data_IF_506248351097
#
_entry.id   IF_506248351097
#
_cell.length_a   1.000
_cell.length_b   1.000
_cell.length_c   1.000
_cell.angle_alpha   90.00
_cell.angle_beta   90.00
_cell.angle_gamma   90.00
#
_symmetry.space_group_name_H-M   'P 1'
#
loop_
_entity.id
_entity.type
_entity.pdbx_description
1 polymer ?
#
# COMPACT_ATOMS: atom_id res chain seq x y z
N UNK A 1 -6.10 12.91 -8.80
CA UNK A 1 -6.41 12.32 -7.43
C UNK A 1 -5.17 12.62 -7.02
N UNK A 2 -4.86 12.85 -6.00
CA UNK A 2 -3.36 13.03 -4.75
C UNK A 2 -3.91 11.74 -3.98
N UNK A 3 -2.28 11.48 -4.44
CA UNK A 3 -2.27 10.06 -3.08
C UNK A 3 -1.35 11.01 -1.78
N UNK A 4 -2.00 10.69 -0.48
CA UNK A 4 -1.77 10.83 0.47
C UNK A 4 -1.01 9.68 0.96
N UNK A 5 0.44 10.57 1.63
CA UNK A 5 1.45 9.18 1.50
C UNK A 5 0.83 8.64 3.71
N UNK A 6 1.02 7.69 3.48
CA UNK A 6 0.61 6.92 4.74
C UNK A 6 1.66 7.31 5.68
N UNK A 7 1.04 7.03 7.01
CA UNK A 7 2.10 6.97 7.93
C UNK A 7 2.11 5.95 8.70
N UNK A 8 0.80 5.19 8.63
CA UNK A 8 0.96 3.66 9.27
C UNK A 8 -0.38 3.26 8.54
N UNK A 9 -0.03 1.54 8.67
CA UNK A 9 -1.04 0.73 7.94
C UNK A 9 -2.50 1.16 8.24
N UNK A 10 -3.26 1.34 8.92
CA UNK A 10 -4.80 1.95 9.00
C UNK A 10 -5.54 2.90 7.73
N UNK A 11 -4.17 3.83 7.80
CA UNK A 11 -4.72 4.55 6.78
C UNK A 11 -4.83 3.90 4.89
N UNK A 12 -4.18 2.65 4.82
CA UNK A 12 -4.06 1.77 3.71
C UNK A 12 -6.02 1.49 3.80
N UNK A 13 -6.49 2.20 2.38
CA UNK A 13 -8.00 2.25 1.81
C UNK A 13 -8.31 1.60 0.37
N UNK A 14 -9.16 0.60 -0.46
CA UNK A 14 -9.32 0.35 -1.30
C UNK A 14 -9.01 1.44 -2.52
N UNK A 15 -9.51 3.04 -2.22
CA UNK A 15 -9.24 4.38 -2.71
C UNK A 15 -7.80 4.77 -3.16
N UNK A 16 -6.78 4.15 -1.65
CA UNK A 16 -5.49 4.86 -1.74
C UNK A 16 -4.85 4.00 -2.49
N UNK A 17 -4.95 2.21 -2.34
CA UNK A 17 -4.56 1.53 -3.23
C UNK A 17 -5.17 1.93 -4.73
N UNK A 18 -5.98 2.13 -5.12
CA UNK A 18 -6.55 2.64 -6.47
C UNK A 18 -5.52 3.18 -6.98
N UNK A 19 -5.29 4.63 -6.11
CA UNK A 19 -4.88 5.68 -6.68
C UNK A 19 -3.24 5.30 -6.92
N UNK A 20 -2.31 4.36 -5.93
CA UNK A 20 -1.37 3.99 -6.02
C UNK A 20 -0.87 2.84 -7.14
N UNK A 21 -1.62 2.36 -7.36
CA UNK A 21 -1.72 1.27 -8.78
C UNK A 21 -2.13 1.71 -9.97
N UNK A 22 -2.89 2.86 -9.87
CA UNK A 22 -2.53 3.96 -10.90
C UNK A 22 -1.86 4.84 -11.64
N UNK A 23 -0.87 5.23 -10.88
CA UNK A 23 -0.02 5.61 -10.45
C UNK A 23 1.18 5.21 -11.31
N UNK A 24 1.00 3.86 -11.26
CA UNK A 24 2.49 3.15 -11.19
C UNK A 24 2.25 2.68 -12.12
N UNK A 25 0.75 2.54 -13.18
CA UNK A 25 0.27 1.69 -14.26
C UNK A 25 0.26 0.13 -14.46
N UNK A 26 0.03 0.02 -13.15
CA UNK A 26 -0.53 -1.73 -12.66
C UNK A 26 -1.97 -2.00 -13.05
N UNK A 27 -2.61 -0.27 -12.48
CA UNK A 27 -3.90 -0.46 -13.02
C UNK A 27 -4.23 0.46 -13.53
N UNK A 28 -4.83 0.51 -14.84
CA UNK A 28 -4.79 1.07 -16.10
C UNK A 28 -6.21 1.55 -16.13
N UNK A 29 -7.32 0.74 -15.68
CA UNK A 29 -9.14 1.17 -15.97
C UNK A 29 -9.24 0.08 -14.37
N UNK A 30 -10.56 1.05 -14.29
CA UNK A 30 -11.16 -0.21 -12.64
C UNK A 30 -10.78 0.44 -12.09
N UNK A 31 -11.05 -0.53 -10.81
CA UNK A 31 -10.10 0.07 -9.12
C UNK A 31 -10.38 -1.09 -8.29
N UNK A 32 -9.34 -1.11 -6.96
CA UNK A 32 -9.46 -2.27 -6.08
C UNK A 32 -10.90 -2.21 -5.34
N UNK A 33 -11.41 -3.59 -5.27
CA UNK A 33 -12.76 -3.39 -4.59
C UNK A 33 -12.61 -4.15 -2.94
N UNK A 34 -11.42 -4.16 -2.93
CA UNK A 34 -11.53 -4.95 -1.34
C UNK A 34 -9.85 -5.40 -1.03
N UNK A 35 -9.44 -5.63 -0.41
CA UNK A 35 -8.12 -6.06 0.16
C UNK A 35 -8.07 -7.18 1.51
N UNK A 36 -7.17 -7.90 1.72
CA UNK A 36 -7.13 -8.38 2.87
C UNK A 36 -5.64 -8.17 2.92
N UNK A 37 -5.54 -7.97 4.92
CA UNK A 37 -4.29 -7.40 5.11
C UNK A 37 -3.65 -8.15 6.22
N UNK A 38 -2.64 -9.20 6.12
CA UNK A 38 -1.68 -9.94 6.30
C UNK A 38 -0.63 -8.98 7.57
N UNK A 39 -1.04 -9.01 8.82
CA UNK A 39 0.34 -8.20 9.18
C UNK A 39 1.50 -8.78 10.07
N UNK A 40 3.26 -8.81 9.08
CA UNK A 40 4.00 -9.38 10.01
C UNK A 40 4.92 -8.05 11.01
N UNK A 41 4.83 -7.85 12.08
CA UNK A 41 5.64 -6.91 12.84
C UNK A 41 6.50 -7.31 13.20
N UNK A 42 8.10 -6.81 13.19
CA UNK A 42 9.08 -6.80 13.44
C UNK A 42 9.76 -5.26 14.39
N UNK A 43 10.09 -5.62 14.93
CA UNK A 43 10.98 -4.59 16.05
C UNK A 43 11.05 -2.65 15.60
N UNK A 44 11.32 -2.82 14.26
CA UNK A 44 12.09 -1.38 13.84
C UNK A 44 11.52 -1.35 12.07
N UNK A 45 10.19 -2.24 11.48
CA UNK A 45 9.33 -2.14 10.54
C UNK A 45 8.18 -2.87 10.40
N UNK A 46 6.72 -2.08 10.16
CA UNK A 46 5.84 -2.48 10.09
C UNK A 46 5.59 -3.38 8.11
N UNK A 47 5.68 -4.27 8.29
CA UNK A 47 5.36 -5.00 7.03
C UNK A 47 3.97 -5.79 6.49
N UNK A 48 3.61 -5.67 5.93
CA UNK A 48 2.48 -5.96 5.47
C UNK A 48 1.94 -6.74 4.11
N UNK A 49 1.78 -7.57 4.27
CA UNK A 49 1.20 -8.79 2.58
C UNK A 49 -0.42 -8.52 2.82
N UNK A 50 -0.15 -7.71 1.33
CA UNK A 50 -2.21 -7.56 0.71
C UNK A 50 -2.31 -8.24 -0.21
N UNK A 51 -3.49 -9.02 0.02
CA UNK A 51 -4.08 -9.68 -1.01
C UNK A 51 -5.21 -9.08 -1.61
N UNK A 52 -5.07 -8.49 -2.45
CA UNK A 52 -5.66 -7.48 -3.89
C UNK A 52 -7.27 -8.25 -4.43
N UNK A 53 -8.16 -7.31 -4.12
CA UNK A 53 -9.65 -7.85 -5.22
C UNK A 53 -9.65 -6.67 -5.67
N UNK A 54 -10.08 -6.59 -7.28
CA UNK A 54 -10.22 -5.91 -8.16
C UNK A 54 -11.49 -5.97 -8.64
N UNK A 55 -12.14 -4.81 -9.14
CA UNK A 55 -13.39 -4.68 -9.81
C UNK A 55 -13.45 -5.71 -11.38
N UNK A 56 -15.06 -6.32 -11.95
CA UNK A 56 -14.37 -6.93 -13.01
C UNK A 56 -14.49 -6.13 -14.35
N UNK A 57 -14.69 -4.69 -13.99
CA UNK A 57 -13.88 -4.32 -15.08
C UNK A 57 -12.74 -3.35 -15.08
N UNK A 58 -11.42 -4.35 -14.23
CA UNK A 58 -9.92 -3.77 -13.88
C UNK A 58 -9.37 -4.08 -15.38
N UNK A 59 -8.01 -3.27 -15.38
CA UNK A 59 -7.36 -3.55 -16.33
C UNK A 59 -5.82 -2.94 -16.36
N UNK A 60 -5.20 -4.06 -16.94
CA UNK A 60 -3.51 -3.64 -16.46
C UNK A 60 -2.80 -4.86 -15.81
N UNK A 61 -1.08 -4.58 -15.22
CA UNK A 61 -0.64 -5.92 -14.43
C UNK A 61 -1.61 -6.72 -13.65
N UNK A 62 -2.56 -5.50 -12.78
CA UNK A 62 -3.46 -6.31 -11.77
C UNK A 62 -2.99 -7.21 -10.87
N UNK A 63 -1.86 -7.09 -10.06
CA UNK A 63 -0.95 -7.60 -9.21
C UNK A 63 -2.24 -7.97 -7.96
N UNK A 64 -2.16 -9.48 -7.96
CA UNK A 64 -3.33 -9.52 -6.61
C UNK A 64 -2.58 -10.08 -5.50
N UNK A 65 -1.30 -9.96 -5.27
CA UNK A 65 -0.27 -10.13 -3.93
C UNK A 65 0.51 -8.68 -4.31
N UNK A 66 0.78 -7.89 -3.10
CA UNK A 66 1.50 -7.08 -2.73
C UNK A 66 2.43 -7.12 -1.55
N UNK A 67 3.41 -6.67 -1.73
CA UNK A 67 4.02 -6.53 -0.11
C UNK A 67 4.16 -5.16 0.19
N UNK A 68 3.79 -4.47 1.03
CA UNK A 68 3.78 -3.35 1.79
C UNK A 68 4.69 -3.64 3.15
N UNK A 69 6.18 -2.00 2.81
CA UNK A 69 7.24 -1.90 3.55
C UNK A 69 7.19 -0.85 4.91
N UNK A 70 6.94 -0.50 5.67
CA UNK A 70 6.98 1.24 6.05
C UNK A 70 8.57 0.65 7.17
N UNK A 71 9.34 1.61 7.28
CA UNK A 71 10.85 1.98 7.84
C UNK A 71 9.98 2.85 8.61
N UNK A 72 10.28 2.93 9.75
CA UNK A 72 10.46 3.99 11.06
C UNK A 72 11.93 4.17 10.43
N UNK A 73 11.97 5.82 10.61
CA UNK A 73 13.47 6.58 10.85
C UNK A 73 13.42 7.37 11.71
N UNK A 74 12.58 7.71 12.35
CA UNK A 74 12.81 8.04 13.94
C UNK A 74 13.70 7.17 14.74
N UNK A 75 14.71 7.57 14.80
CA UNK A 75 15.78 6.80 15.69
C UNK A 75 15.61 7.42 17.41
N UNK A 76 15.09 8.31 17.69
CA UNK A 76 14.81 8.39 18.94
C UNK A 76 15.75 9.44 19.21
N UNK A 77 16.64 9.56 18.62
CA UNK A 77 17.41 10.84 19.58
C UNK A 77 17.83 11.98 18.60
N UNK A 78 16.60 11.94 17.89
CA UNK A 78 16.59 13.35 16.62
C UNK A 78 17.31 13.14 15.69
N UNK A 79 17.53 12.02 14.87
CA UNK A 79 18.66 11.58 13.89
C UNK A 79 17.62 10.59 12.68
N UNK A 80 17.31 11.44 11.56
CA UNK A 80 16.83 11.09 10.48
C UNK A 80 17.60 10.01 9.88
N UNK A 81 17.27 9.13 9.21
CA UNK A 81 18.00 8.17 7.71
C UNK A 81 17.99 8.97 7.21
N UNK A 82 18.88 9.55 6.72
CA UNK A 82 18.99 10.52 5.15
C UNK A 82 19.61 10.03 4.10
#
# INVERSE_FOLDING_TARGET
MLIQVITNLDQITAEWLTSALSKSGALTHGAVQSFELGTGQGNWSTSANLKVTYTPDAQGTLPQRLFLKMVDTDTGDGEFFT
#
